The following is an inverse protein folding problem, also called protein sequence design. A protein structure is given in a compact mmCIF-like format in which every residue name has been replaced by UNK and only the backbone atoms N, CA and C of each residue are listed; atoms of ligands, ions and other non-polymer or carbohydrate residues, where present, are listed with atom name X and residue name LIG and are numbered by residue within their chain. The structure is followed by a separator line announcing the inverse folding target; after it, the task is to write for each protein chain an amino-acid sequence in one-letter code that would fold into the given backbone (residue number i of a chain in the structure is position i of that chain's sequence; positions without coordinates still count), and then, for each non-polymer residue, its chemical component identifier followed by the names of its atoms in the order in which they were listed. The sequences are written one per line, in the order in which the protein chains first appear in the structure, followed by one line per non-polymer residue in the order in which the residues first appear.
data_IF_000072130859
#
_entry.id   IF_000072130859
#
_cell.length_a   1.000
_cell.length_b   1.000
_cell.length_c   1.000
_cell.angle_alpha   90.00
_cell.angle_beta   90.00
_cell.angle_gamma   90.00
#
_symmetry.space_group_name_H-M   'P 1'
#
loop_
_entity.id
_entity.type
_entity.pdbx_description
1 polymer ?
#
# COMPACT_ATOMS: atom_id res chain seq x y z
N UNK A 1 -6.26 23.68 1.46
CA UNK A 1 -6.48 21.68 1.91
C UNK A 1 -6.08 21.52 3.21
N UNK A 2 -6.61 20.80 3.32
CA UNK A 2 -6.48 20.20 4.69
C UNK A 2 -5.28 18.97 4.88
N UNK A 3 -4.90 19.35 6.09
CA UNK A 3 -3.48 18.27 6.65
C UNK A 3 -3.84 16.79 6.08
N UNK A 4 -5.23 16.52 6.62
CA UNK A 4 -5.67 14.87 6.48
C UNK A 4 -5.61 14.73 4.98
N UNK A 5 -6.35 16.12 4.39
CA UNK A 5 -6.60 15.65 3.27
C UNK A 5 -5.02 15.20 2.25
N UNK A 6 -3.68 16.03 2.42
CA UNK A 6 -2.90 15.93 1.94
C UNK A 6 -2.15 14.47 2.42
N UNK A 7 -2.66 14.21 3.39
CA UNK A 7 -2.04 13.06 4.23
C UNK A 7 -2.53 11.51 3.27
N UNK A 8 -3.73 11.70 2.79
CA UNK A 8 -4.36 10.95 2.05
C UNK A 8 -4.17 10.71 0.63
N UNK A 9 -4.16 11.59 -0.03
CA UNK A 9 -3.49 11.82 -1.32
C UNK A 9 -1.89 11.24 -1.25
N UNK A 10 -1.03 11.46 -0.43
CA UNK A 10 -0.15 10.75 -0.31
C UNK A 10 -0.03 9.31 -0.15
N UNK A 11 -0.97 8.82 0.83
CA UNK A 11 -1.09 7.20 0.86
C UNK A 11 -1.53 6.91 -0.30
N UNK A 12 -2.54 7.72 -1.12
CA UNK A 12 -2.89 7.24 -2.31
C UNK A 12 -1.71 6.58 -3.40
N UNK A 13 -0.63 7.77 -3.46
CA UNK A 13 0.31 7.62 -4.35
C UNK A 13 0.94 6.60 -4.18
N UNK A 14 1.60 6.36 -2.98
CA UNK A 14 2.64 5.14 -2.06
C UNK A 14 1.67 3.76 -2.57
N UNK A 15 0.26 3.67 -2.45
CA UNK A 15 -0.76 2.32 -2.80
C UNK A 15 -0.65 1.93 -4.42
N UNK A 16 -0.64 3.17 -4.98
CA UNK A 16 -0.22 3.21 -6.86
C UNK A 16 1.52 2.99 -6.82
N UNK A 17 2.24 3.43 -6.22
CA UNK A 17 3.73 2.91 -6.52
C UNK A 17 3.98 1.56 -6.11
N UNK A 18 3.34 1.31 -5.14
CA UNK A 18 3.36 -0.24 -4.26
C UNK A 18 2.58 -0.89 -5.48
N UNK A 19 1.49 -0.96 -6.30
CA UNK A 19 0.72 -1.37 -6.92
C UNK A 19 2.16 -1.80 -8.26
N UNK A 20 2.92 -0.64 -8.35
CA UNK A 20 3.37 -0.55 -9.40
C UNK A 20 4.23 -1.78 -9.33
N UNK A 21 5.24 -1.24 -8.31
CA UNK A 21 6.48 -2.33 -7.85
C UNK A 21 6.12 -3.59 -7.76
N UNK A 22 4.85 -3.88 -7.29
CA UNK A 22 4.65 -5.36 -7.40
C UNK A 22 4.20 -6.05 -8.74
N UNK A 23 4.01 -4.86 -9.56
CA UNK A 23 3.49 -5.49 -10.96
C UNK A 23 4.95 -5.76 -11.81
N UNK A 24 6.51 -5.13 -11.37
CA UNK A 24 7.17 -4.85 -12.26
C UNK A 24 8.38 -6.33 -11.66
N UNK A 25 7.70 -6.88 -10.24
CA UNK A 25 8.35 -7.71 -9.44
C UNK A 25 9.50 -6.94 -8.83
N UNK A 26 9.52 -5.44 -8.28
CA UNK A 26 10.65 -4.78 -7.44
C UNK A 26 10.10 -5.14 -5.81
N UNK A 27 10.24 -6.24 -5.35
CA UNK A 27 10.32 -6.27 -4.20
C UNK A 27 10.73 -5.55 -3.19
N UNK A 28 11.72 -5.04 -3.56
CA UNK A 28 12.69 -3.71 -2.88
C UNK A 28 11.84 -3.10 -2.80
N UNK A 29 11.80 -2.12 -3.93
CA UNK A 29 10.71 -1.11 -3.95
C UNK A 29 8.98 -0.92 -3.42
N UNK A 30 8.65 -2.15 -3.37
CA UNK A 30 7.45 -2.73 -3.13
C UNK A 30 7.49 -2.65 -1.50
N UNK A 31 8.52 -3.52 -0.66
CA UNK A 31 8.98 -3.04 0.64
C UNK A 31 9.51 -0.96 0.86
N UNK A 32 9.87 -0.56 0.32
CA UNK A 32 10.24 0.79 0.73
C UNK A 32 9.14 1.46 1.09
N UNK A 33 8.05 1.43 -0.40
CA UNK A 33 6.77 1.93 -0.05
C UNK A 33 6.35 1.70 0.44
N UNK A 34 5.95 0.38 1.04
CA UNK A 34 5.26 0.22 2.32
C UNK A 34 5.56 0.33 3.52
N UNK A 35 6.95 0.37 3.78
CA UNK A 35 7.48 1.24 5.51
C UNK A 35 7.38 2.62 5.06
N UNK A 36 7.27 3.41 4.28
CA UNK A 36 6.96 5.06 3.96
C UNK A 36 5.22 5.20 4.04
N UNK A 37 4.18 4.14 3.93
CA UNK A 37 2.94 3.55 3.67
C UNK A 37 2.69 3.69 5.46
N UNK A 38 3.40 2.64 6.13
CA UNK A 38 3.27 2.98 7.39
C UNK A 38 3.68 4.03 8.13
N UNK A 39 4.77 4.72 7.87
CA UNK A 39 4.90 6.06 8.67
C UNK A 39 4.35 6.73 8.74
N UNK A 40 3.07 6.84 7.44
CA UNK A 40 2.46 7.72 7.39
C UNK A 40 1.48 7.55 7.68
N UNK A 41 1.17 6.39 7.37
CA UNK A 41 -0.67 5.82 8.52
C UNK A 41 -0.41 6.50 10.16
N UNK A 42 0.81 6.15 10.78
CA UNK A 42 1.15 6.12 12.35
C UNK A 42 0.67 7.61 12.55
N UNK A 43 1.14 8.75 11.76
CA UNK A 43 0.98 10.09 11.64
C UNK A 43 -0.42 10.87 11.39
N UNK A 44 -1.05 9.64 11.11
CA UNK A 44 -2.89 10.62 11.05
C UNK A 44 -3.48 10.73 12.13
N UNK A 45 -4.17 11.79 12.50
CA UNK A 45 -4.92 11.70 13.82
C UNK A 45 -6.53 10.83 13.72
N UNK A 46 -6.86 10.61 14.68
CA UNK A 46 -7.69 9.56 14.72
C UNK A 46 -9.24 10.69 15.80
N UNK A 47 -10.60 10.70 14.63
CA UNK A 47 -10.88 10.28 13.81
C UNK A 47 -10.67 11.10 12.68
N UNK A 48 -10.17 10.49 11.60
CA UNK A 48 -9.94 11.23 10.05
C UNK A 48 -10.65 12.40 9.35
N UNK A 49 -11.80 12.30 9.51
CA UNK A 49 -13.17 12.89 8.85
C UNK A 49 -13.48 14.21 10.19
N UNK A 50 -13.09 13.98 11.29
CA UNK A 50 -13.35 15.60 12.13
C UNK A 50 -12.85 16.85 11.77
N UNK A 51 -14.08 17.35 11.37
CA UNK A 51 -13.86 18.87 10.96
C UNK A 51 -13.29 19.42 9.15
N UNK A 52 -13.71 17.71 8.55
CA UNK A 52 -13.58 18.19 7.21
C UNK A 52 -14.88 18.70 6.73
N UNK A 53 -15.05 19.96 5.48
CA UNK A 53 -16.03 20.09 5.05
C UNK A 53 -16.61 19.01 4.13
N UNK A 54 -17.90 18.71 3.89
CA UNK A 54 -18.48 17.86 3.11
C UNK A 54 -17.53 17.47 1.87
N UNK A 55 -17.06 18.81 1.35
CA UNK A 55 -16.91 18.59 -0.03
C UNK A 55 -15.44 17.63 -0.07
N UNK A 56 -15.11 18.09 0.99
CA UNK A 56 -13.54 17.35 1.32
C UNK A 56 -13.86 15.61 1.69
N UNK A 57 -14.88 15.32 2.46
CA UNK A 57 -15.10 14.19 2.76
C UNK A 57 -15.53 13.29 1.59
N UNK A 58 -15.77 13.58 0.62
CA UNK A 58 -15.87 12.79 -0.61
C UNK A 58 -14.77 12.58 -1.25
N UNK A 59 -13.81 13.17 -1.65
CA UNK A 59 -12.70 13.27 -1.83
C UNK A 59 -12.18 12.56 -0.90
N UNK A 60 -12.15 12.54 0.54
CA UNK A 60 -11.62 11.69 1.31
C UNK A 60 -11.35 10.16 1.03
N UNK A 61 -12.46 9.97 0.98
CA UNK A 61 -13.50 8.61 0.63
C UNK A 61 -12.96 8.30 -0.49
N UNK A 62 -12.75 9.18 -1.82
CA UNK A 62 -12.61 8.95 -3.15
C UNK A 62 -10.97 8.07 -3.05
N UNK A 63 -10.24 9.08 -1.93
CA UNK A 63 -8.81 8.69 -1.90
C UNK A 63 -8.56 7.14 -1.16
N UNK A 64 -9.36 7.11 -0.16
CA UNK A 64 -9.40 5.64 0.91
C UNK A 64 -9.71 4.54 -0.20
N UNK A 65 -10.86 4.69 -1.23
CA UNK A 65 -11.09 3.43 -1.86
C UNK A 65 -9.95 3.02 -2.73
N UNK A 66 -9.41 4.17 -3.26
CA UNK A 66 -8.33 4.13 -4.26
C UNK A 66 -7.07 2.79 -3.17
N UNK A 67 -6.50 3.49 -2.46
CA UNK A 67 -5.81 2.61 -1.23
C UNK A 67 -6.00 1.17 -1.09
N UNK A 68 -7.27 1.10 -1.21
CA UNK A 68 -8.02 -0.39 -0.29
C UNK A 68 -8.13 -1.13 -2.18
N UNK A 69 -8.21 -0.66 -3.19
CA UNK A 69 -8.15 -1.11 -4.80
C UNK A 69 -6.93 -1.29 -4.67
N UNK A 70 -5.82 -0.77 -5.07
CA UNK A 70 -4.71 -1.55 -4.87
C UNK A 70 -4.29 -2.49 -4.43
N UNK A 71 -4.63 -2.35 -2.77
CA UNK A 71 -4.18 -2.97 -1.66
C UNK A 71 -4.98 -4.86 -2.33
N UNK A 72 -5.92 -4.25 -2.60
CA UNK A 72 -6.85 -6.07 -2.97
C UNK A 72 -5.63 -6.06 -4.30
N UNK A 73 -5.11 -5.17 -5.09
CA UNK A 73 -4.52 -5.83 -6.82
C UNK A 73 -3.08 -6.26 -6.35
N UNK A 74 -2.73 -5.63 -4.98
CA UNK A 74 -1.05 -6.46 -5.01
C UNK A 74 -1.69 -7.84 -4.68
N UNK A 75 -2.27 -7.77 -3.64
CA UNK A 75 -2.43 -9.53 -2.41
C UNK A 75 -2.15 -10.98 -3.50
N UNK A 76 -3.06 -10.68 -4.72
CA UNK A 76 -2.99 -12.10 -5.37
C UNK A 76 -1.34 -12.15 -6.06
N UNK A 77 -0.62 -10.62 -6.37
CA UNK A 77 0.97 -10.95 -6.83
C UNK A 77 2.31 -11.42 -5.90
N UNK A 78 1.49 -10.89 -4.88
CA UNK A 78 2.36 -11.51 -3.32
C UNK A 78 2.13 -12.76 -3.06
N UNK A 79 0.90 -13.56 -3.12
CA UNK A 79 0.40 -14.88 -3.05
C UNK A 79 1.07 -15.78 -4.30
N UNK A 80 1.25 -15.26 -5.49
CA UNK A 80 2.35 -15.97 -6.61
C UNK A 80 3.51 -15.92 -6.26
N UNK A 81 3.99 -14.96 -5.57
CA UNK A 81 5.73 -14.48 -5.62
C UNK A 81 5.84 -15.26 -4.13
N UNK A 82 4.91 -15.37 -2.96
CA UNK A 82 5.59 -16.34 -2.12
C UNK A 82 5.50 -18.03 -2.24
N UNK A 83 4.60 -18.61 -3.32
CA UNK A 83 4.86 -19.54 -3.51
C UNK A 83 5.52 -20.05 -4.47
N UNK A 84 6.22 -19.33 -5.42
CA UNK A 84 7.41 -19.33 -6.35
C UNK A 84 8.53 -19.57 -5.47
N UNK A 85 8.49 -18.44 -4.45
CA UNK A 85 9.60 -18.72 -3.02
C UNK A 85 9.45 -20.11 -2.68
N UNK A 86 8.32 -20.64 -2.16
CA UNK A 86 8.36 -21.56 -1.34
C UNK A 86 8.47 -22.91 -2.48
N UNK A 87 8.36 -22.93 -3.10
CA UNK A 87 8.49 -24.32 -4.38
C UNK A 87 10.25 -24.27 -4.62
N UNK A 88 10.84 -22.75 -5.09
CA UNK A 88 12.83 -22.51 -4.81
C UNK A 88 13.35 -23.12 -3.85
N UNK A 89 12.42 -22.79 -2.13
CA UNK A 89 13.31 -23.52 -1.44
C UNK A 89 13.35 -24.79 -0.76
N UNK A 90 12.12 -25.34 -1.41
CA UNK A 90 11.66 -27.02 -1.26
C UNK A 90 12.79 -27.64 -2.24
N UNK A 91 13.17 -27.46 -3.44
CA UNK A 91 13.44 -27.28 -4.26
C UNK A 91 15.32 -27.79 -4.55
N UNK A 92 15.92 -26.28 -3.77
CA UNK A 92 17.09 -26.58 -2.88
C UNK A 92 17.54 -27.95 -2.24
N UNK A 93 18.41 -28.56 -2.90
CA UNK A 93 19.13 -29.57 -2.17
C UNK A 93 19.92 -29.05 -0.86
N UNK A 94 19.24 -29.53 0.35
CA UNK A 94 19.38 -29.43 1.63
C UNK A 94 21.30 -28.81 1.49
N UNK A 95 21.16 -27.82 2.11
CA UNK A 95 22.60 -27.00 2.46
C UNK A 95 22.98 -27.52 3.64
N UNK A 96 23.93 -29.05 3.32
CA UNK A 96 24.87 -29.58 4.52
C UNK A 96 25.96 -29.78 3.13
#
# INVERSE_FOLDING_TARGET
MTAALRTLERLAELSEAMLGAATAQDWQALAQHELARRSLTDSLPEPLTVGLPVAAQERARVLIEACLRCDARIQPLLAVRQNELRVMLRAAPGGA
#
